data_IF_948340340639
#
_entry.id   IF_948340340639
#
_cell.length_a   1.000
_cell.length_b   1.000
_cell.length_c   1.000
_cell.angle_alpha   90.00
_cell.angle_beta   90.00
_cell.angle_gamma   90.00
#
_symmetry.space_group_name_H-M   'P 1'
#
loop_
_entity.id
_entity.type
_entity.pdbx_description
1 polymer ?
#
# COMPACT_ATOMS: atom_id res chain seq x y z
N UNK A 1 54.81 -4.52 -9.75
CA UNK A 1 54.25 -3.43 -8.69
C UNK A 1 54.08 -1.93 -9.94
N UNK A 2 53.31 -1.34 -10.30
CA UNK A 2 53.12 -0.28 -11.07
C UNK A 2 51.57 -0.13 -10.78
N UNK A 3 51.30 0.80 -9.56
CA UNK A 3 50.36 1.50 -9.05
C UNK A 3 50.04 2.89 -10.09
N UNK A 4 49.35 2.81 -11.22
CA UNK A 4 49.24 4.24 -11.94
C UNK A 4 48.09 4.54 -11.27
N UNK A 5 48.23 6.41 -11.76
CA UNK A 5 47.53 7.27 -10.98
C UNK A 5 46.10 7.33 -11.09
N UNK A 6 45.67 7.28 -10.26
CA UNK A 6 44.04 8.20 -9.83
C UNK A 6 43.78 9.03 -11.02
N UNK A 7 42.29 9.12 -11.65
CA UNK A 7 41.64 10.15 -12.14
C UNK A 7 40.23 10.33 -11.87
N UNK A 8 40.12 11.25 -11.09
CA UNK A 8 38.75 11.55 -10.16
C UNK A 8 37.69 11.09 -10.49
N UNK A 9 37.03 11.16 -11.60
CA UNK A 9 35.84 10.56 -11.90
C UNK A 9 35.64 9.21 -12.70
N UNK A 10 36.72 8.19 -13.36
CA UNK A 10 36.49 6.87 -13.46
C UNK A 10 36.86 6.03 -12.45
N UNK A 11 37.65 6.39 -10.99
CA UNK A 11 37.84 5.77 -10.02
C UNK A 11 36.43 4.73 -9.50
N UNK A 12 35.64 5.61 -8.97
CA UNK A 12 34.01 5.48 -8.96
C UNK A 12 33.47 4.26 -9.33
N UNK A 13 33.34 4.44 -10.93
CA UNK A 13 32.79 3.28 -11.74
C UNK A 13 33.54 1.92 -11.86
N UNK A 14 34.91 2.08 -11.70
CA UNK A 14 36.31 0.84 -11.30
C UNK A 14 35.68 0.27 -10.35
N UNK A 15 35.56 0.97 -8.97
CA UNK A 15 35.62 1.08 -7.55
C UNK A 15 33.93 -0.59 -7.93
N UNK A 16 32.80 0.13 -8.52
CA UNK A 16 31.83 -0.67 -8.94
C UNK A 16 31.59 -2.10 -9.63
N UNK A 17 32.63 -1.68 -10.66
CA UNK A 17 32.41 -2.91 -11.71
C UNK A 17 33.39 -3.81 -10.86
N UNK A 18 34.85 -3.20 -10.08
CA UNK A 18 35.62 -4.65 -9.53
C UNK A 18 36.26 -5.27 -11.14
N UNK A 19 36.76 -6.43 -10.74
CA UNK A 19 37.52 -6.86 -12.22
C UNK A 19 36.43 -8.10 -12.67
N UNK A 20 35.37 -7.44 -12.86
CA UNK A 20 34.12 -7.88 -13.70
C UNK A 20 34.21 -7.33 -15.33
N UNK A 21 33.78 -8.73 -15.96
CA UNK A 21 34.42 -7.97 -17.75
C UNK A 21 32.66 -7.08 -17.78
N UNK A 22 33.46 -5.91 -18.53
CA UNK A 22 32.54 -4.74 -19.36
C UNK A 22 32.12 -5.75 -20.71
N UNK A 23 31.11 -5.88 -21.23
CA UNK A 23 30.40 -6.92 -22.03
C UNK A 23 29.63 -5.69 -23.01
N UNK A 24 29.05 -4.83 -22.49
CA UNK A 24 28.10 -3.37 -23.08
C UNK A 24 27.95 -1.80 -22.66
N UNK A 25 27.32 -1.70 -23.21
CA UNK A 25 26.89 0.01 -22.44
C UNK A 25 25.27 -0.43 -21.42
N UNK A 26 25.36 -0.25 -20.36
CA UNK A 26 24.32 -0.36 -19.05
C UNK A 26 23.72 0.47 -19.58
N UNK A 27 22.21 1.13 -18.50
CA UNK A 27 21.44 1.56 -18.73
C UNK A 27 22.40 3.09 -17.72
N UNK A 28 21.63 4.26 -18.87
CA UNK A 28 22.51 5.19 -18.80
C UNK A 28 24.42 5.69 -19.06
N UNK A 29 24.41 4.58 -19.70
CA UNK A 29 26.38 4.90 -19.91
C UNK A 29 26.85 3.65 -18.83
N UNK A 30 26.28 3.78 -17.76
CA UNK A 30 26.76 3.04 -16.85
C UNK A 30 26.91 1.55 -16.77
N UNK A 31 28.74 0.98 -16.03
CA UNK A 31 28.63 -0.44 -16.43
C UNK A 31 27.84 -1.18 -15.10
N UNK A 32 26.72 -1.17 -14.31
CA UNK A 32 26.15 -1.75 -13.84
C UNK A 32 25.32 -3.11 -13.97
N UNK A 33 25.34 -4.02 -13.19
CA UNK A 33 24.31 -4.93 -13.04
C UNK A 33 23.49 -5.25 -12.36
N UNK A 34 22.20 -5.63 -13.12
CA UNK A 34 20.66 -5.65 -13.18
C UNK A 34 20.31 -6.75 -13.44
N UNK A 35 18.80 -7.60 -12.79
CA UNK A 35 18.20 -8.67 -13.37
C UNK A 35 16.97 -7.31 -13.85
N UNK A 36 16.74 -7.63 -14.96
CA UNK A 36 15.46 -6.88 -15.35
C UNK A 36 14.87 -6.96 -16.49
N UNK A 37 13.85 -7.30 -16.44
CA UNK A 37 12.51 -7.98 -17.98
C UNK A 37 13.74 -7.12 -19.13
N UNK A 38 13.52 -5.61 -18.90
CA UNK A 38 13.49 -4.43 -19.98
C UNK A 38 14.86 -4.48 -20.63
N UNK A 39 16.23 -5.27 -19.87
CA UNK A 39 17.83 -5.34 -20.05
C UNK A 39 18.33 -6.73 -19.67
N UNK A 40 17.34 -7.56 -20.24
CA UNK A 40 18.06 -9.11 -20.15
C UNK A 40 19.70 -9.06 -20.41
N UNK A 41 20.23 -8.36 -20.68
CA UNK A 41 21.52 -8.45 -21.25
C UNK A 41 22.53 -7.23 -19.88
N UNK A 42 22.66 -7.28 -19.01
CA UNK A 42 23.11 -6.54 -18.37
C UNK A 42 24.43 -6.00 -18.87
N UNK A 43 25.25 -4.55 -18.64
CA UNK A 43 26.37 -4.41 -18.96
C UNK A 43 27.73 -4.94 -18.70
N UNK A 44 27.93 -5.42 -17.65
CA UNK A 44 28.73 -6.14 -16.91
C UNK A 44 28.24 -7.37 -16.35
N UNK A 45 29.57 -8.51 -16.74
CA UNK A 45 29.17 -10.09 -15.94
C UNK A 45 28.64 -10.23 -14.56
N UNK A 46 27.97 -11.02 -14.09
CA UNK A 46 27.75 -11.00 -12.84
C UNK A 46 28.97 -11.71 -11.87
N UNK A 47 29.61 -13.01 -12.18
CA UNK A 47 30.87 -12.85 -11.78
C UNK A 47 32.35 -12.34 -11.98
N UNK A 48 33.46 -11.92 -11.02
CA UNK A 48 34.67 -11.27 -11.40
C UNK A 48 35.47 -12.07 -12.29
N UNK A 49 36.38 -12.07 -13.25
CA UNK A 49 37.21 -12.81 -13.59
C UNK A 49 37.85 -13.53 -12.84
N UNK A 50 37.74 -15.00 -12.61
CA UNK A 50 38.56 -16.43 -11.29
C UNK A 50 39.00 -17.29 -12.36
N UNK A 51 40.34 -17.79 -12.30
CA UNK A 51 40.52 -19.15 -13.15
C UNK A 51 39.37 -19.98 -13.58
N UNK A 52 38.81 -20.35 -12.81
CA UNK A 52 37.63 -21.54 -13.01
C UNK A 52 36.73 -20.71 -14.15
N UNK A 53 36.30 -19.27 -14.14
CA UNK A 53 35.70 -18.75 -15.23
C UNK A 53 36.40 -18.50 -16.38
N UNK A 54 37.70 -18.62 -16.41
CA UNK A 54 38.87 -18.53 -17.63
C UNK A 54 38.76 -19.88 -18.62
N UNK A 55 39.15 -20.95 -17.25
CA UNK A 55 38.83 -22.55 -17.81
C UNK A 55 37.15 -22.51 -18.67
N UNK A 56 36.23 -22.15 -17.75
CA UNK A 56 35.03 -22.17 -18.22
C UNK A 56 34.62 -21.71 -19.65
N UNK A 57 35.15 -20.75 -19.94
CA UNK A 57 34.99 -19.67 -21.25
C UNK A 57 35.75 -20.49 -22.70
N UNK A 58 37.20 -20.94 -21.79
CA UNK A 58 37.94 -22.45 -22.99
C UNK A 58 37.33 -23.17 -23.59
N UNK A 59 36.36 -23.96 -22.64
CA UNK A 59 35.27 -24.72 -23.01
C UNK A 59 33.95 -24.65 -23.35
N UNK A 60 33.50 -23.60 -23.24
CA UNK A 60 32.76 -22.59 -23.94
C UNK A 60 32.83 -22.27 -25.67
N UNK A 61 34.25 -22.68 -26.29
CA UNK A 61 34.01 -22.49 -27.56
C UNK A 61 34.27 -23.70 -28.07
N UNK A 62 34.07 -25.02 -27.44
CA UNK A 62 33.78 -26.34 -28.13
C UNK A 62 32.60 -26.94 -27.75
N UNK A 63 32.16 -28.28 -27.76
CA UNK A 63 30.57 -28.36 -28.29
C UNK A 63 29.87 -28.30 -26.97
N UNK A 64 28.97 -27.71 -26.31
CA UNK A 64 27.99 -27.66 -25.36
C UNK A 64 27.53 -28.56 -24.82
N UNK A 65 27.41 -29.52 -25.69
CA UNK A 65 26.70 -30.73 -25.20
C UNK A 65 27.52 -31.26 -23.64
N UNK A 66 29.26 -31.38 -23.89
CA UNK A 66 29.62 -31.16 -22.57
C UNK A 66 30.03 -30.76 -21.75
N UNK A 67 29.09 -29.34 -21.48
CA UNK A 67 28.73 -28.82 -20.32
C UNK A 67 28.07 -29.05 -19.49
N UNK A 68 28.16 -29.40 -18.26
CA UNK A 68 27.14 -29.63 -16.80
C UNK A 68 26.20 -28.21 -16.98
N UNK A 69 25.18 -28.73 -16.36
CA UNK A 69 23.95 -27.89 -16.20
C UNK A 69 24.45 -26.17 -15.41
N UNK A 70 25.01 -26.70 -14.33
CA UNK A 70 25.31 -25.67 -13.66
C UNK A 70 26.71 -24.83 -14.14
N UNK A 71 27.67 -25.38 -14.72
CA UNK A 71 28.38 -24.57 -15.87
C UNK A 71 27.50 -23.59 -16.37
N UNK A 72 26.40 -24.28 -17.46
CA UNK A 72 25.60 -23.14 -17.92
C UNK A 72 24.98 -22.08 -17.61
N UNK A 73 24.70 -22.32 -16.15
CA UNK A 73 24.04 -20.94 -15.56
C UNK A 73 24.68 -19.87 -14.91
N UNK A 74 26.08 -19.99 -15.23
CA UNK A 74 26.82 -19.07 -14.47
C UNK A 74 27.12 -17.22 -14.02
N UNK A 75 26.46 -17.29 -15.43
CA UNK A 75 26.56 -16.21 -16.58
C UNK A 75 25.71 -14.93 -15.24
N UNK A 76 24.40 -15.32 -14.96
CA UNK A 76 23.55 -14.51 -13.99
C UNK A 76 23.39 -14.59 -12.81
N UNK A 77 23.22 -13.58 -12.15
CA UNK A 77 22.73 -14.01 -10.59
C UNK A 77 21.92 -14.71 -9.93
N UNK A 78 20.54 -14.20 -10.62
CA UNK A 78 18.97 -14.78 -10.48
C UNK A 78 18.67 -15.10 -12.09
N UNK A 79 17.37 -16.16 -11.67
CA UNK A 79 16.58 -17.00 -13.03
C UNK A 79 16.20 -16.02 -13.32
N UNK A 80 15.29 -16.27 -14.50
CA UNK A 80 13.89 -14.93 -14.61
C UNK A 80 12.85 -15.15 -13.77
N UNK A 81 12.36 -16.66 -13.59
CA UNK A 81 11.42 -17.01 -12.82
C UNK A 81 11.99 -16.24 -11.46
N UNK A 82 12.82 -16.31 -10.72
CA UNK A 82 13.60 -15.77 -9.58
C UNK A 82 13.26 -14.12 -8.89
N UNK A 83 13.32 -13.35 -9.82
CA UNK A 83 13.36 -12.09 -9.77
C UNK A 83 11.73 -11.60 -10.11
N UNK A 84 11.03 -12.72 -11.24
CA UNK A 84 9.58 -11.89 -11.31
C UNK A 84 8.84 -12.77 -9.90
N UNK A 85 9.64 -12.91 -9.15
CA UNK A 85 8.83 -13.55 -8.14
C UNK A 85 8.20 -12.94 -7.38
N UNK A 86 6.89 -12.86 -7.86
CA UNK A 86 5.96 -11.75 -6.55
C UNK A 86 5.98 -11.92 -5.50
N UNK A 87 6.52 -10.84 -4.93
CA UNK A 87 6.63 -10.40 -3.21
C UNK A 87 5.31 -10.16 -2.76
N UNK A 88 4.63 -10.58 -1.73
CA UNK A 88 3.35 -10.69 -0.97
C UNK A 88 3.95 -9.36 0.01
N UNK A 89 4.17 -8.07 -0.25
CA UNK A 89 4.77 -7.34 0.68
C UNK A 89 3.63 -6.27 0.71
N UNK A 90 2.37 -6.15 -0.03
CA UNK A 90 1.11 -5.44 0.12
C UNK A 90 0.16 -6.18 1.31
N UNK A 91 0.42 -7.39 1.58
CA UNK A 91 -0.19 -7.50 2.73
C UNK A 91 0.21 -6.91 3.75
N UNK A 92 1.41 -6.73 4.27
CA UNK A 92 1.97 -6.26 5.33
C UNK A 92 1.89 -4.67 5.25
N UNK A 93 1.63 -4.10 4.20
CA UNK A 93 0.70 -2.36 3.97
C UNK A 93 -0.05 -2.36 4.60
N UNK A 94 -0.93 -3.25 4.17
CA UNK A 94 -2.34 -3.47 4.36
C UNK A 94 -2.60 -3.67 5.60
N UNK A 95 -2.17 -4.19 6.20
CA UNK A 95 -2.02 -5.02 8.00
C UNK A 95 -1.51 -3.95 8.54
N UNK A 96 -0.58 -3.03 8.53
CA UNK A 96 -0.06 -1.65 9.38
C UNK A 96 -1.34 -0.93 8.96
N UNK A 97 -1.71 -0.48 7.97
CA UNK A 97 -2.95 0.68 7.74
C UNK A 97 -4.11 0.14 8.33
N UNK A 98 -4.69 -0.91 8.93
CA UNK A 98 -5.58 -1.13 9.30
C UNK A 98 -5.37 -1.54 10.95
N UNK A 99 -4.16 -1.70 11.26
CA UNK A 99 -3.80 -1.78 12.55
C UNK A 99 -3.41 -0.62 13.04
N UNK A 100 -3.50 0.67 12.25
CA UNK A 100 -3.50 2.17 12.76
C UNK A 100 -4.34 2.84 12.77
N UNK A 101 -5.84 2.09 11.79
CA UNK A 101 -7.12 2.65 12.11
C UNK A 101 -7.04 1.94 13.43
N UNK A 102 -7.34 1.16 13.82
CA UNK A 102 -7.24 0.19 14.84
C UNK A 102 -6.98 0.73 16.31
N UNK A 103 -6.13 1.35 15.96
CA UNK A 103 -5.37 2.54 17.26
C UNK A 103 -5.92 3.27 17.06
N UNK A 104 -6.28 3.97 16.41
CA UNK A 104 -7.06 5.21 16.28
C UNK A 104 -8.59 5.06 16.59
N UNK A 105 -9.46 4.21 16.59
CA UNK A 105 -10.72 4.12 17.42
C UNK A 105 -10.83 3.73 18.58
N UNK A 106 -9.62 2.99 19.04
CA UNK A 106 -9.44 2.89 20.34
C UNK A 106 -9.22 4.18 21.04
N UNK A 107 -7.78 4.75 20.52
CA UNK A 107 -8.17 5.90 21.50
C UNK A 107 -8.76 6.86 21.18
N UNK A 108 -9.64 6.81 20.14
CA UNK A 108 -11.56 7.66 20.49
C UNK A 108 -12.14 6.94 21.46
N UNK A 109 -12.47 5.79 21.79
CA UNK A 109 -13.09 5.12 22.81
C UNK A 109 -12.52 5.21 23.94
N UNK A 110 -11.09 5.74 23.90
CA UNK A 110 -10.29 5.82 25.48
C UNK A 110 -11.25 7.12 25.72
N UNK A 111 -10.71 8.32 24.93
CA UNK A 111 -11.26 9.66 25.34
C UNK A 111 -12.77 9.86 25.79
N UNK A 112 -13.94 8.87 24.87
CA UNK A 112 -14.94 8.94 25.10
C UNK A 112 -15.64 8.39 26.76
N UNK A 113 -14.97 7.11 27.26
CA UNK A 113 -14.95 6.87 28.40
C UNK A 113 -14.21 7.42 29.52
N UNK A 114 -13.03 7.74 29.12
CA UNK A 114 -12.37 8.55 30.56
C UNK A 114 -11.97 9.47 30.41
N UNK A 115 -12.49 10.70 29.53
CA UNK A 115 -11.99 12.24 29.34
C UNK A 115 -13.17 12.92 29.42
N UNK A 116 -14.10 12.64 28.47
CA UNK A 116 -14.88 12.93 28.58
C UNK A 116 -16.32 12.61 29.60
N UNK A 117 -17.05 14.30 29.72
CA UNK A 117 -18.01 14.40 30.70
C UNK A 117 -19.36 13.59 30.20
N UNK A 118 -20.49 13.90 31.36
CA UNK A 118 -21.68 13.54 31.21
C UNK A 118 -22.22 14.20 29.69
N UNK A 119 -23.02 14.08 29.26
CA UNK A 119 -23.56 14.37 27.50
C UNK A 119 -24.60 15.36 28.44
N UNK A 120 -24.77 16.71 28.14
CA UNK A 120 -25.61 17.60 28.54
C UNK A 120 -27.41 17.11 28.25
N UNK A 121 -28.02 17.40 29.44
CA UNK A 121 -29.17 16.55 29.51
C UNK A 121 -30.34 16.72 28.56
N UNK A 122 -29.81 17.76 27.42
CA UNK A 122 -30.88 17.83 26.07
C UNK A 122 -30.22 16.61 25.02
N UNK A 123 -29.33 16.19 25.15
CA UNK A 123 -28.86 14.44 24.66
C UNK A 123 -29.75 13.33 24.75
N UNK A 124 -30.91 13.34 26.57
CA UNK A 124 -31.66 12.58 26.91
C UNK A 124 -32.81 12.18 25.10
N UNK A 125 -33.25 11.01 25.27
CA UNK A 125 -33.79 10.48 23.89
C UNK A 125 -35.06 11.25 24.35
N UNK A 126 -36.01 11.09 25.11
CA UNK A 126 -37.27 12.56 25.48
C UNK A 126 -36.97 13.57 25.33
N UNK A 127 -36.16 14.15 25.29
CA UNK A 127 -35.93 15.83 25.04
C UNK A 127 -35.43 15.74 23.61
N UNK A 128 -34.37 15.09 22.75
CA UNK A 128 -34.88 15.10 21.40
C UNK A 128 -35.63 14.92 20.91
N UNK A 129 -36.26 13.67 21.38
CA UNK A 129 -38.22 13.58 20.66
C UNK A 129 -39.03 14.86 20.63
N UNK A 130 -38.91 15.62 22.27
CA UNK A 130 -39.55 16.64 22.21
C UNK A 130 -39.15 17.72 21.58
N UNK A 131 -37.78 17.74 21.11
CA UNK A 131 -37.43 18.67 20.21
C UNK A 131 -37.44 18.88 19.09
N UNK A 132 -37.59 17.59 18.58
CA UNK A 132 -37.86 17.02 17.15
C UNK A 132 -39.23 17.17 16.58
N UNK A 133 -40.46 16.69 17.13
CA UNK A 133 -41.58 17.81 17.33
C UNK A 133 -41.88 18.59 17.33
N UNK A 134 -41.25 19.68 17.81
CA UNK A 134 -41.26 21.10 17.81
C UNK A 134 -40.78 21.56 16.43
N UNK A 135 -39.57 21.08 15.75
CA UNK A 135 -39.04 21.27 14.43
C UNK A 135 -40.14 20.62 13.62
N UNK A 136 -40.61 19.84 13.72
CA UNK A 136 -41.41 19.30 12.95
C UNK A 136 -42.84 20.40 12.66
N UNK A 137 -43.52 20.53 14.25
CA UNK A 137 -44.31 21.47 14.26
C UNK A 137 -44.24 23.01 13.80
N UNK A 138 -43.22 23.16 13.78
CA UNK A 138 -42.93 25.18 13.26
C UNK A 138 -42.18 24.54 11.67
N UNK A 139 -42.19 23.27 11.05
CA UNK A 139 -41.78 23.45 9.74
C UNK A 139 -40.66 23.85 9.43
N UNK A 140 -39.36 23.57 10.17
CA UNK A 140 -38.18 24.27 10.21
C UNK A 140 -37.58 23.24 8.90
N UNK A 141 -37.02 24.45 7.58
CA UNK A 141 -36.70 24.19 6.56
C UNK A 141 -37.71 23.27 5.80
N UNK A 142 -38.81 23.53 5.02
CA UNK A 142 -39.70 22.71 5.07
C UNK A 142 -39.90 22.09 2.84
N UNK A 143 -39.16 22.77 2.54
CA UNK A 143 -38.52 22.44 1.16
C UNK A 143 -37.76 21.41 0.90
N UNK A 144 -36.45 21.24 1.78
CA UNK A 144 -35.05 20.41 1.29
C UNK A 144 -35.22 19.76 2.40
N UNK A 145 -35.44 20.19 3.96
CA UNK A 145 -34.58 19.71 4.97
C UNK A 145 -35.46 18.90 5.73
N UNK A 146 -35.40 18.79 7.44
CA UNK A 146 -36.22 17.43 8.22
C UNK A 146 -37.88 17.43 7.70
N UNK A 147 -37.95 19.16 7.85
CA UNK A 147 -39.83 18.99 8.04
C UNK A 147 -40.39 18.65 6.59
N UNK A 148 -40.16 18.94 5.30
CA UNK A 148 -39.84 18.42 3.83
C UNK A 148 -40.30 17.11 3.91
N UNK A 149 -39.55 16.22 4.82
CA UNK A 149 -39.58 14.60 5.09
C UNK A 149 -40.64 14.16 6.02
N UNK A 150 -41.26 14.78 6.57
CA UNK A 150 -42.47 14.67 7.17
C UNK A 150 -43.81 14.73 6.64
N UNK A 151 -44.40 13.39 6.75
CA UNK A 151 -45.99 13.90 6.42
C UNK A 151 -46.73 13.86 7.57
N UNK A 152 -47.53 15.49 7.53
CA UNK A 152 -48.62 15.62 8.53
C UNK A 152 -49.77 15.15 8.48
N UNK A 153 -50.19 14.81 7.17
CA UNK A 153 -51.71 13.93 7.29
C UNK A 153 -51.74 12.93 7.84
N UNK A 154 -50.51 12.06 7.77
CA UNK A 154 -50.50 10.66 8.83
C UNK A 154 -49.96 10.51 9.96
N UNK A 155 -48.95 11.87 10.36
CA UNK A 155 -47.93 12.27 11.68
C UNK A 155 -47.00 10.83 11.33
N UNK A 156 -46.48 10.53 10.01
CA UNK A 156 -45.30 9.68 10.15
C UNK A 156 -44.42 10.46 9.00
N UNK A 157 -43.07 10.00 8.79
CA UNK A 157 -42.23 10.04 8.72
C UNK A 157 -41.89 9.92 7.19
N UNK A 158 -41.72 10.32 6.03
CA UNK A 158 -41.66 9.67 4.51
C UNK A 158 -40.34 9.21 4.10
N UNK A 159 -39.32 9.31 4.96
CA UNK A 159 -38.25 8.79 4.51
C UNK A 159 -38.19 7.21 5.10
N UNK A 160 -37.33 6.99 4.08
CA UNK A 160 -36.95 5.42 4.42
C UNK A 160 -35.99 5.04 5.67
N UNK A 161 -35.42 6.01 6.00
CA UNK A 161 -34.71 6.84 7.34
C UNK A 161 -35.53 6.62 8.53
N UNK A 162 -36.40 7.23 8.48
CA UNK A 162 -37.51 7.28 9.65
C UNK A 162 -38.31 6.07 9.93
N UNK A 163 -38.31 5.36 8.53
CA UNK A 163 -38.95 3.76 9.33
C UNK A 163 -38.39 3.07 10.36
N UNK A 164 -36.99 3.10 10.29
CA UNK A 164 -35.89 2.91 11.72
C UNK A 164 -36.26 3.48 13.00
N UNK A 165 -36.54 4.60 12.54
CA UNK A 165 -36.92 5.40 14.39
C UNK A 165 -37.94 4.98 14.34
N UNK A 166 -39.18 4.32 13.97
CA UNK A 166 -40.60 4.31 14.58
C UNK A 166 -40.83 3.83 15.50
N UNK A 167 -39.38 2.99 16.21
CA UNK A 167 -39.79 2.02 17.86
C UNK A 167 -39.80 2.93 18.46
N UNK A 168 -38.87 4.43 18.72
CA UNK A 168 -38.88 5.23 19.65
C UNK A 168 -40.25 6.49 19.47
N UNK A 169 -40.63 6.60 18.51
CA UNK A 169 -41.42 7.76 17.76
C UNK A 169 -42.40 7.27 18.37
N UNK A 170 -43.54 5.88 18.21
CA UNK A 170 -44.83 5.50 18.62
C UNK A 170 -44.92 6.24 20.33
N UNK A 171 -44.40 5.94 21.30
CA UNK A 171 -44.40 6.00 22.00
C UNK A 171 -44.37 7.20 22.55
N UNK A 172 -43.85 8.02 22.06
CA UNK A 172 -44.48 9.46 22.13
C UNK A 172 -45.23 10.21 21.99
N UNK A 173 -46.01 10.11 20.58
CA UNK A 173 -47.01 10.41 19.57
C UNK A 173 -48.72 9.48 20.47
N UNK A 174 -48.46 8.89 21.42
CA UNK A 174 -49.61 7.84 21.71
C UNK A 174 -50.29 8.62 23.17
N UNK A 175 -49.14 9.74 23.99
CA UNK A 175 -49.48 9.80 25.21
C UNK A 175 -49.83 10.94 24.91
N UNK A 176 -51.34 11.51 24.06
CA UNK A 176 -51.90 12.56 24.48
C UNK A 176 -53.42 12.11 24.13
#
# INVERSE_FOLDING_TARGET
MTRRRFASGGDSIRLMVADREVVGHGINGRPIYFDSPDCPFPAIRYQEVNSKLCALREKELDDWKNLSLDEKKHSFCQTYAEFQHFTPEWKICLAVALWLVSVGIAISISMKTMLYGKLPQTFDDERQSAQLRRIIQLQMNPITGLSSKWCYQENKSNSIIGCHLKLNFSKAYTEV
#
